data_IF_653080771637
#
_entry.id   IF_653080771637
#
_cell.length_a   1.000
_cell.length_b   1.000
_cell.length_c   1.000
_cell.angle_alpha   90.00
_cell.angle_beta   90.00
_cell.angle_gamma   90.00
#
_symmetry.space_group_name_H-M   'P 1'
#
loop_
_entity.id
_entity.type
_entity.pdbx_description
1 polymer ?
#
# COMPACT_ATOMS: atom_id res chain seq x y z
N UNK A 1 -17.00 -12.90 45.97
CA UNK A 1 -15.42 -12.57 45.47
C UNK A 1 -15.11 -12.70 44.11
N UNK A 2 -15.81 -13.98 43.14
CA UNK A 2 -15.52 -14.41 42.26
C UNK A 2 -16.54 -13.39 41.25
N UNK A 3 -17.36 -13.05 41.29
CA UNK A 3 -18.82 -12.17 40.52
C UNK A 3 -18.30 -10.74 40.68
N UNK A 4 -17.91 -10.09 41.11
CA UNK A 4 -16.93 -8.69 41.60
C UNK A 4 -15.63 -8.81 40.38
N UNK A 5 -14.86 -9.63 40.83
CA UNK A 5 -13.89 -9.67 39.54
C UNK A 5 -14.22 -10.36 38.31
N UNK A 6 -15.27 -10.98 37.94
CA UNK A 6 -15.65 -11.55 36.49
C UNK A 6 -16.58 -10.11 35.62
N UNK A 7 -17.11 -9.41 36.93
CA UNK A 7 -17.87 -8.05 36.32
C UNK A 7 -16.36 -7.17 35.65
N UNK A 8 -15.66 -6.64 36.78
CA UNK A 8 -14.79 -5.92 36.36
C UNK A 8 -14.10 -6.29 35.22
N UNK A 9 -13.66 -7.75 35.25
CA UNK A 9 -12.60 -8.46 33.87
C UNK A 9 -13.44 -8.28 32.74
N UNK A 10 -15.19 -7.93 33.12
CA UNK A 10 -15.82 -8.66 31.47
C UNK A 10 -16.19 -7.15 30.90
N UNK A 11 -16.38 -5.81 32.25
CA UNK A 11 -16.41 -4.26 31.39
C UNK A 11 -15.11 -3.73 30.88
N UNK A 12 -13.59 -4.05 31.38
CA UNK A 12 -12.38 -3.70 30.66
C UNK A 12 -12.21 -5.18 29.52
N UNK A 13 -12.64 -5.83 29.19
CA UNK A 13 -13.04 -6.55 27.96
C UNK A 13 -13.51 -5.90 26.93
N UNK A 14 -14.93 -5.29 27.50
CA UNK A 14 -15.74 -4.74 26.38
C UNK A 14 -15.43 -3.51 26.21
N UNK A 15 -14.77 -2.57 27.04
CA UNK A 15 -14.16 -1.29 27.04
C UNK A 15 -12.76 -1.17 25.66
N UNK A 16 -12.16 -2.52 25.70
CA UNK A 16 -10.58 -2.79 24.53
C UNK A 16 -11.57 -3.17 23.78
N UNK A 17 -12.58 -4.03 23.78
CA UNK A 17 -13.09 -4.45 22.03
C UNK A 17 -13.99 -3.41 21.55
N UNK A 18 -14.44 -2.43 22.06
CA UNK A 18 -15.08 -1.39 21.68
C UNK A 18 -13.89 -0.42 20.98
N UNK A 19 -12.64 -0.28 21.74
CA UNK A 19 -11.56 1.17 21.36
C UNK A 19 -10.95 0.08 19.71
N UNK A 20 -10.81 -1.51 19.95
CA UNK A 20 -10.75 -1.95 18.56
C UNK A 20 -11.57 -1.64 17.69
N UNK A 21 -12.88 -1.98 17.75
CA UNK A 21 -13.82 -2.06 16.79
C UNK A 21 -13.47 -0.22 16.38
N UNK A 22 -13.70 0.22 16.99
CA UNK A 22 -13.17 2.07 16.78
C UNK A 22 -12.22 2.50 15.93
N UNK A 23 -11.12 1.73 16.38
CA UNK A 23 -9.88 1.73 15.50
C UNK A 23 -9.81 0.92 13.98
N UNK A 24 -10.59 -0.06 13.55
CA UNK A 24 -10.49 -0.70 12.98
C UNK A 24 -11.21 -0.17 11.32
N UNK A 25 -12.56 0.60 12.01
CA UNK A 25 -13.15 1.84 11.21
C UNK A 25 -12.66 3.08 11.01
N UNK A 26 -11.93 3.25 11.54
CA UNK A 26 -10.66 3.91 11.30
C UNK A 26 -9.98 3.97 10.07
N UNK A 27 -9.30 2.59 10.82
CA UNK A 27 -8.23 2.17 9.11
C UNK A 27 -9.38 1.50 8.30
N UNK A 28 -10.29 1.41 7.75
CA UNK A 28 -11.04 0.94 7.40
C UNK A 28 -11.26 2.47 5.94
N UNK A 29 -11.98 3.27 6.82
CA UNK A 29 -11.40 4.75 5.86
C UNK A 29 -10.28 4.83 5.31
N UNK A 30 -8.95 4.63 6.14
CA UNK A 30 -7.62 4.42 5.98
C UNK A 30 -7.81 3.84 4.37
N UNK A 31 -7.99 2.56 4.14
CA UNK A 31 -7.45 1.67 3.11
C UNK A 31 -8.46 2.45 1.90
N UNK A 32 -9.37 2.76 1.97
CA UNK A 32 -10.19 3.42 0.92
C UNK A 32 -9.82 4.36 0.55
N UNK A 33 -9.11 5.08 1.89
CA UNK A 33 -8.79 6.70 0.88
C UNK A 33 -6.99 6.50 0.33
N UNK A 34 -6.49 5.26 0.69
CA UNK A 34 -4.67 5.29 0.17
C UNK A 34 -4.64 4.04 -0.99
N UNK A 35 -5.88 3.28 -1.02
CA UNK A 35 -5.68 2.40 -1.99
C UNK A 35 -5.45 2.38 -3.54
N UNK A 36 -4.80 2.23 -4.48
CA UNK A 36 -4.53 2.56 -5.96
C UNK A 36 -5.71 1.90 -6.70
N UNK A 37 -6.86 0.48 -5.81
CA UNK A 37 -7.13 0.04 -6.29
C UNK A 37 -8.91 -0.01 -5.96
N UNK A 38 -9.66 -0.38 -6.27
CA UNK A 38 -11.03 -0.22 -5.73
C UNK A 38 -11.32 -1.54 -4.87
N UNK A 39 -10.33 -2.69 -5.53
CA UNK A 39 -10.99 -4.10 -5.47
C UNK A 39 -10.12 -4.43 -3.99
N UNK A 40 -8.74 -3.86 -3.74
CA UNK A 40 -7.86 -4.14 -2.43
C UNK A 40 -8.65 -2.67 -1.73
N UNK A 41 -9.30 -1.79 -1.81
CA UNK A 41 -9.79 -1.32 -0.95
C UNK A 41 -10.90 -1.77 -0.27
N UNK A 42 -12.06 -2.42 -0.79
CA UNK A 42 -13.02 -2.84 -0.38
C UNK A 42 -12.48 -4.30 0.57
N UNK A 43 -12.23 -5.25 0.01
CA UNK A 43 -11.21 -6.45 0.91
C UNK A 43 -10.80 -5.64 1.97
N UNK A 44 -9.79 -4.94 2.32
CA UNK A 44 -9.56 -4.68 3.64
C UNK A 44 -10.33 -3.57 4.54
N UNK A 45 -11.19 -2.68 3.54
CA UNK A 45 -12.66 -2.42 4.39
C UNK A 45 -13.40 -3.34 5.39
N UNK A 46 -13.81 -4.18 4.35
CA UNK A 46 -14.68 -5.64 4.83
C UNK A 46 -14.17 -6.32 5.87
N UNK A 47 -12.99 -6.69 5.68
CA UNK A 47 -12.21 -7.78 6.58
C UNK A 47 -11.95 -6.69 8.24
N UNK A 48 -11.81 -5.57 7.62
CA UNK A 48 -11.51 -4.64 9.14
C UNK A 48 -12.92 -4.34 10.05
N UNK A 49 -14.05 -4.24 9.55
CA UNK A 49 -15.45 -4.20 9.57
C UNK A 49 -15.85 -5.71 10.36
N UNK A 50 -15.54 -7.06 9.41
CA UNK A 50 -15.77 -7.92 10.14
C UNK A 50 -15.15 -8.65 10.99
N UNK A 51 -13.57 -8.91 11.05
CA UNK A 51 -12.67 -9.17 11.26
C UNK A 51 -12.00 -8.60 12.07
N UNK A 52 -12.10 -7.23 12.63
CA UNK A 52 -10.97 -6.67 13.33
C UNK A 52 -9.87 -7.17 13.85
N UNK A 53 -10.31 -7.87 15.10
CA UNK A 53 -8.94 -8.18 15.95
C UNK A 53 -7.74 -8.92 14.97
N UNK A 54 -8.36 -9.70 13.40
CA UNK A 54 -7.13 -10.43 12.73
C UNK A 54 -6.77 -9.17 11.63
N UNK A 55 -8.03 -8.48 10.80
CA UNK A 55 -7.74 -7.49 9.90
C UNK A 55 -6.98 -6.34 10.39
N UNK A 56 -7.20 -5.74 11.66
CA UNK A 56 -6.82 -4.45 12.14
C UNK A 56 -4.90 -4.46 12.21
N UNK A 57 -3.95 -5.69 13.03
CA UNK A 57 -3.11 -6.02 13.00
C UNK A 57 -2.06 -6.23 11.60
N UNK A 58 -2.85 -7.16 10.61
CA UNK A 58 -2.25 -7.04 9.42
C UNK A 58 -2.66 -5.86 8.35
N UNK A 59 -3.53 -5.26 8.41
CA UNK A 59 -3.49 -3.65 7.96
C UNK A 59 -2.58 -2.65 8.09
N UNK A 60 -2.13 -3.04 9.25
CA UNK A 60 -0.80 -1.96 10.43
C UNK A 60 0.20 -2.39 9.43
N UNK A 61 0.53 -4.14 9.47
CA UNK A 61 1.90 -4.48 9.05
C UNK A 61 1.62 -4.54 6.61
N UNK A 62 0.54 -4.83 6.63
CA UNK A 62 0.38 -4.93 5.42
C UNK A 62 -0.13 -3.97 4.00
N UNK A 63 -1.55 -3.78 5.06
CA UNK A 63 -2.22 -2.74 4.46
C UNK A 63 -1.67 -1.24 4.21
N UNK A 64 -0.66 -0.41 4.96
CA UNK A 64 -0.16 0.67 4.80
C UNK A 64 1.00 0.74 2.97
N UNK A 65 0.54 0.98 2.07
CA UNK A 65 0.52 0.77 0.90
C UNK A 65 2.38 1.03 0.39
N UNK A 66 3.13 1.37 1.34
CA UNK A 66 4.85 0.79 1.10
C UNK A 66 5.44 0.18 1.56
N UNK A 67 5.66 -0.86 0.88
CA UNK A 67 6.66 -1.65 0.62
C UNK A 67 7.61 -1.26 0.43
N UNK A 68 8.51 -0.91 1.48
CA UNK A 68 9.62 0.36 1.18
C UNK A 68 10.75 -0.31 0.80
N UNK A 69 10.47 -1.34 1.26
CA UNK A 69 12.06 -2.64 0.52
C UNK A 69 11.95 -2.72 -1.25
N UNK A 70 10.50 -2.65 -1.44
CA UNK A 70 10.28 -2.87 -3.16
C UNK A 70 10.59 -1.36 -3.60
N UNK A 71 10.36 -0.62 -2.76
CA UNK A 71 10.65 0.64 -3.30
C UNK A 71 12.70 0.92 -3.35
N UNK A 72 12.31 0.53 -2.38
CA UNK A 72 14.30 0.81 -2.08
C UNK A 72 14.72 -0.48 -3.30
N UNK A 73 14.28 -1.20 -3.41
CA UNK A 73 15.05 -2.32 -4.26
C UNK A 73 15.00 -1.80 -5.88
N UNK A 74 13.85 -1.35 -5.82
CA UNK A 74 12.97 -0.32 -7.61
C UNK A 74 14.09 0.71 -7.82
N UNK A 75 14.53 1.69 -6.56
CA UNK A 75 15.34 2.84 -6.98
C UNK A 75 16.89 2.62 -6.84
N UNK A 76 17.12 1.09 -6.46
CA UNK A 76 18.74 0.80 -6.60
C UNK A 76 18.98 0.10 -8.28
N UNK A 77 17.66 -0.74 -8.53
CA UNK A 77 17.85 -1.27 -9.99
C UNK A 77 17.90 -0.09 -10.78
N UNK A 78 16.97 1.14 -10.46
CA UNK A 78 17.31 2.29 -11.35
C UNK A 78 18.43 2.67 -11.39
N UNK A 79 19.39 3.20 -10.55
CA UNK A 79 20.22 3.69 -10.29
C UNK A 79 21.52 2.58 -11.09
N UNK A 80 21.30 2.07 -11.38
CA UNK A 80 22.30 0.49 -12.03
C UNK A 80 21.75 0.75 -13.25
N UNK A 81 20.53 0.23 -13.83
CA UNK A 81 20.36 0.92 -14.96
C UNK A 81 20.94 2.13 -15.76
N UNK A 82 20.71 3.67 -15.07
CA UNK A 82 20.72 4.86 -15.00
C UNK A 82 22.65 4.94 -15.84
N UNK A 83 23.67 4.01 -15.36
CA UNK A 83 24.79 3.87 -15.86
C UNK A 83 24.40 3.65 -17.22
N UNK A 84 24.17 2.34 -17.64
CA UNK A 84 24.15 2.15 -18.62
C UNK A 84 23.34 2.79 -19.77
N UNK A 85 22.27 3.30 -19.54
CA UNK A 85 21.52 4.30 -20.47
C UNK A 85 22.50 5.65 -20.56
N UNK A 86 22.96 6.58 -19.36
CA UNK A 86 24.08 7.61 -19.88
C UNK A 86 25.41 6.86 -20.94
N UNK A 87 26.10 5.99 -20.79
CA UNK A 87 27.22 5.24 -21.54
C UNK A 87 26.55 5.04 -23.02
N UNK A 88 25.22 4.69 -22.85
CA UNK A 88 24.35 4.35 -24.02
C UNK A 88 24.14 5.32 -25.14
N UNK A 89 24.07 6.77 -24.35
CA UNK A 89 23.38 7.71 -24.99
C UNK A 89 24.33 8.48 -25.87
N UNK A 90 25.54 8.50 -25.59
CA UNK A 90 26.72 8.46 -26.58
C UNK A 90 26.21 7.90 -27.58
N UNK A 91 25.62 7.01 -27.94
CA UNK A 91 25.44 6.23 -29.34
C UNK A 91 23.93 6.81 -29.51
N UNK A 92 23.34 7.79 -28.96
CA UNK A 92 21.59 7.97 -29.54
C UNK A 92 21.34 8.32 -30.74
N UNK A 93 22.46 9.43 -31.45
CA UNK A 93 22.24 9.00 -33.04
C UNK A 93 21.80 8.11 -33.91
N UNK A 94 22.44 6.84 -33.28
CA UNK A 94 22.57 5.57 -34.10
C UNK A 94 21.32 4.62 -33.70
N UNK A 95 21.46 4.44 -32.49
CA UNK A 95 20.35 3.30 -32.28
C UNK A 95 18.92 4.10 -31.83
N UNK A 96 17.96 5.11 -32.83
CA UNK A 96 16.50 4.86 -33.14
C UNK A 96 15.85 3.56 -33.44
N UNK A 97 15.62 3.29 -31.77
CA UNK A 97 14.71 2.11 -32.47
C UNK A 97 13.52 2.64 -32.99
N UNK A 98 13.13 2.15 -34.22
CA UNK A 98 11.38 2.70 -34.57
C UNK A 98 10.55 1.92 -33.59
N UNK A 99 10.13 2.07 -32.81
CA UNK A 99 8.68 1.62 -32.11
C UNK A 99 7.43 1.63 -33.48
N UNK A 100 7.16 0.63 -34.14
CA UNK A 100 6.28 0.06 -34.99
C UNK A 100 4.83 0.77 -34.52
N UNK A 101 4.83 1.95 -33.79
CA UNK A 101 3.37 2.26 -33.14
C UNK A 101 3.34 3.31 -34.24
N UNK A 102 2.23 2.77 -35.06
CA UNK A 102 1.57 4.23 -36.09
C UNK A 102 0.97 5.49 -35.36
N UNK A 103 1.27 6.20 -34.62
CA UNK A 103 0.93 6.90 -33.82
C UNK A 103 2.10 8.50 -33.37
N UNK A 104 2.28 9.44 -34.57
CA UNK A 104 2.47 10.84 -34.77
C UNK A 104 3.59 11.08 -33.80
N UNK A 105 4.70 11.11 -34.13
CA UNK A 105 5.74 11.87 -33.48
C UNK A 105 5.88 13.01 -31.93
N UNK A 106 6.14 12.84 -30.92
CA UNK A 106 7.52 13.40 -30.63
C UNK A 106 7.18 15.21 -30.68
N UNK A 107 5.79 15.46 -29.73
CA UNK A 107 5.22 16.88 -29.77
C UNK A 107 6.06 17.61 -28.00
N UNK A 108 7.30 16.84 -27.70
CA UNK A 108 7.35 17.06 -26.39
C UNK A 108 9.71 17.70 -26.13
N UNK A 109 9.34 18.22 -27.44
CA UNK A 109 10.38 19.52 -27.37
C UNK A 109 10.41 20.61 -28.24
N UNK A 110 9.41 21.62 -27.83
CA UNK A 110 9.43 22.76 -27.84
C UNK A 110 9.01 23.24 -26.90
#
# INVERSE_FOLDING_TARGET
MTSFLAEHLGAELGLLAGAVYIAAVVMALDAVMRNRTAQGAIAWAVALITLPLVALPLYIVFGRSRFNGYVAARRSNNRDLKLIVDRMAVFGPTFQASMASGRESWRALE
#
